data_IF_359347028993
#
_entry.id   IF_359347028993
#
_cell.length_a   1.000
_cell.length_b   1.000
_cell.length_c   1.000
_cell.angle_alpha   90.00
_cell.angle_beta   90.00
_cell.angle_gamma   90.00
#
_symmetry.space_group_name_H-M   'P 1'
#
loop_
_entity.id
_entity.type
_entity.pdbx_description
1 polymer ?
#
# COMPACT_ATOMS: atom_id res chain seq x y z
N UNK A 1 -4.75 25.08 -15.10
CA UNK A 1 -5.06 23.67 -15.28
C UNK A 1 -6.57 23.47 -13.91
N UNK A 2 -6.92 22.43 -13.88
CA UNK A 2 -8.04 22.25 -13.01
C UNK A 2 -7.31 21.01 -12.47
N UNK A 3 -7.46 21.01 -11.04
CA UNK A 3 -7.86 19.88 -9.59
C UNK A 3 -8.81 19.38 -9.20
N UNK A 4 -9.26 18.09 -9.28
CA UNK A 4 -10.58 17.71 -8.56
C UNK A 4 -9.99 16.56 -7.25
N UNK A 5 -9.81 17.20 -5.90
CA UNK A 5 -9.82 15.94 -4.87
C UNK A 5 -11.58 15.15 -4.70
N UNK A 6 -11.30 14.28 -4.89
CA UNK A 6 -12.12 12.79 -5.03
C UNK A 6 -12.76 12.40 -3.89
N UNK A 7 -11.02 11.58 -3.57
CA UNK A 7 -10.96 11.11 -1.65
C UNK A 7 -9.88 11.31 -1.94
N UNK A 8 -9.48 11.01 0.07
CA UNK A 8 -8.25 11.19 0.55
C UNK A 8 -7.85 12.58 0.86
N UNK A 9 -8.69 13.21 0.81
CA UNK A 9 -8.63 15.00 1.50
C UNK A 9 -9.38 14.97 2.42
N UNK A 10 -10.34 14.23 3.16
CA UNK A 10 -10.51 13.91 4.28
C UNK A 10 -10.32 12.40 5.03
N UNK A 11 -9.85 11.79 4.77
CA UNK A 11 -9.50 10.41 5.68
C UNK A 11 -8.00 9.59 5.36
N UNK A 12 -7.42 8.81 5.62
CA UNK A 12 -6.50 8.03 5.26
C UNK A 12 -7.42 6.83 4.11
N UNK A 13 -6.92 6.85 2.94
CA UNK A 13 -7.12 6.16 1.83
C UNK A 13 -8.37 6.43 1.63
N UNK A 14 -8.80 5.68 0.37
CA UNK A 14 -9.65 5.98 -0.37
C UNK A 14 -9.41 7.07 -1.68
N UNK A 15 -8.26 6.62 -1.35
CA UNK A 15 -7.13 8.15 -2.66
C UNK A 15 -8.18 8.23 -4.02
N UNK A 16 -8.41 9.43 -4.80
CA UNK A 16 -8.46 9.50 -6.07
C UNK A 16 -8.52 10.87 -6.26
N UNK A 17 -7.72 11.16 -7.39
CA UNK A 17 -7.82 12.75 -7.51
C UNK A 17 -8.08 12.64 -9.36
N UNK A 18 -8.39 13.19 -9.91
CA UNK A 18 -8.52 13.91 -11.79
C UNK A 18 -7.50 15.17 -11.78
N UNK A 19 -6.85 15.18 -12.45
CA UNK A 19 -6.09 16.10 -13.22
C UNK A 19 -6.65 16.27 -14.56
N UNK A 20 -6.87 18.03 -14.35
CA UNK A 20 -7.27 18.78 -15.96
C UNK A 20 -6.54 19.25 -16.61
N UNK A 21 -5.81 19.10 -17.43
CA UNK A 21 -4.50 19.78 -18.16
C UNK A 21 -5.29 20.52 -19.10
N UNK A 22 -4.29 21.63 -19.47
CA UNK A 22 -4.87 22.92 -20.00
C UNK A 22 -5.60 22.97 -21.46
N UNK A 23 -5.34 21.94 -22.16
CA UNK A 23 -6.09 21.27 -23.59
C UNK A 23 -7.87 20.81 -22.93
N UNK A 24 -7.61 20.69 -21.45
CA UNK A 24 -9.18 19.93 -21.32
C UNK A 24 -9.11 18.40 -21.10
N UNK A 25 -8.39 17.94 -21.70
CA UNK A 25 -8.26 16.16 -21.00
C UNK A 25 -7.95 16.32 -19.44
N UNK A 26 -8.51 15.18 -18.94
CA UNK A 26 -8.58 14.81 -17.44
C UNK A 26 -7.92 13.68 -16.98
N UNK A 27 -7.47 13.14 -16.38
CA UNK A 27 -6.48 11.72 -15.86
C UNK A 27 -6.30 11.77 -14.83
N UNK A 28 -7.09 10.37 -14.23
CA UNK A 28 -7.91 9.88 -13.30
C UNK A 28 -6.04 9.21 -12.46
N UNK A 29 -5.83 9.76 -11.18
CA UNK A 29 -4.79 9.54 -10.65
C UNK A 29 -5.17 8.39 -9.52
N UNK A 30 -5.33 7.39 -9.31
CA UNK A 30 -5.35 5.99 -8.17
C UNK A 30 -7.01 6.03 -8.12
N UNK A 31 -7.48 5.04 -7.53
CA UNK A 31 -9.21 4.92 -7.02
C UNK A 31 -9.07 3.75 -6.11
N UNK A 32 -9.04 3.87 -4.93
CA UNK A 32 -8.86 3.65 -3.43
C UNK A 32 -10.36 3.19 -2.98
N UNK A 33 -9.97 1.69 -2.09
CA UNK A 33 -11.03 1.53 -1.04
C UNK A 33 -10.97 2.57 0.40
N UNK A 34 -11.79 2.47 1.18
CA UNK A 34 -11.54 2.87 2.57
C UNK A 34 -11.80 2.11 3.18
N UNK A 35 -10.82 1.42 3.87
CA UNK A 35 -10.92 0.22 4.63
C UNK A 35 -11.31 -0.31 5.65
N UNK A 36 -11.42 0.86 6.54
CA UNK A 36 -12.62 0.50 7.97
C UNK A 36 -13.82 0.02 8.10
N UNK A 37 -14.73 0.96 7.50
CA UNK A 37 -15.71 0.23 6.96
C UNK A 37 -15.92 -1.34 6.39
N UNK A 38 -15.26 -2.11 5.62
CA UNK A 38 -14.93 -3.12 5.05
C UNK A 38 -14.51 -3.76 5.87
N UNK A 39 -13.35 -3.37 6.76
CA UNK A 39 -12.96 -4.86 8.09
C UNK A 39 -13.94 -4.96 8.94
N UNK A 40 -15.33 -4.14 9.33
CA UNK A 40 -16.31 -4.30 10.04
C UNK A 40 -17.26 -5.57 9.17
N UNK A 41 -17.48 -5.83 7.91
CA UNK A 41 -17.96 -6.54 7.60
C UNK A 41 -17.44 -8.05 7.66
N UNK A 42 -18.12 -8.95 7.71
CA UNK A 42 -18.01 -10.27 7.88
C UNK A 42 -17.73 -11.03 6.80
N UNK A 43 -16.59 -11.97 6.55
CA UNK A 43 -15.79 -12.67 5.79
C UNK A 43 -16.72 -13.39 5.69
N UNK A 44 -17.63 -13.61 3.69
CA UNK A 44 -18.59 -14.06 2.98
C UNK A 44 -19.65 -13.41 2.77
N UNK A 45 -19.96 -11.96 3.33
CA UNK A 45 -21.30 -11.42 2.52
C UNK A 45 -21.04 -10.57 0.90
N UNK A 46 -22.05 -10.77 0.37
CA UNK A 46 -21.71 -10.23 -0.77
C UNK A 46 -21.07 -8.43 -0.57
N UNK A 47 -19.57 -8.48 -0.85
CA UNK A 47 -18.97 -7.31 -0.24
C UNK A 47 -19.72 -5.95 -2.08
N UNK A 48 -19.79 -6.64 -2.99
CA UNK A 48 -19.83 -5.75 -4.14
C UNK A 48 -21.01 -4.64 -3.86
N UNK A 49 -21.97 -4.96 -3.82
CA UNK A 49 -23.60 -4.24 -3.68
C UNK A 49 -23.64 -3.27 -2.55
N UNK A 50 -22.37 -3.25 -1.53
CA UNK A 50 -22.58 -2.42 -0.17
C UNK A 50 -21.58 -1.65 -0.03
N UNK A 51 -20.23 -1.36 -1.15
CA UNK A 51 -19.09 -0.71 -0.88
C UNK A 51 -19.31 1.08 -0.81
N UNK A 52 -20.74 1.10 -1.88
CA UNK A 52 -21.00 2.59 -2.22
C UNK A 52 -21.34 3.50 -0.68
N UNK A 53 -22.67 2.17 -0.06
CA UNK A 53 -23.46 2.55 0.52
C UNK A 53 -22.76 2.99 1.89
N UNK A 54 -21.73 2.03 1.97
CA UNK A 54 -20.99 2.11 3.59
C UNK A 54 -19.63 3.05 3.48
N UNK A 55 -19.60 3.50 2.02
CA UNK A 55 -18.57 5.20 1.76
C UNK A 55 -17.32 4.32 1.53
N UNK A 56 -16.94 3.17 1.32
CA UNK A 56 -16.04 2.45 1.01
C UNK A 56 -15.17 3.30 -0.48
N UNK A 57 -16.16 3.39 -1.18
CA UNK A 57 -15.79 4.05 -2.65
C UNK A 57 -15.12 5.61 -2.43
N UNK A 58 -14.49 6.54 -3.25
CA UNK A 58 -14.79 7.71 -3.38
C UNK A 58 -15.65 7.96 -4.56
N UNK A 59 -16.38 9.20 -3.29
CA UNK A 59 -17.69 9.92 -3.78
C UNK A 59 -17.34 10.78 -5.75
N UNK A 60 -16.65 9.82 -6.62
CA UNK A 60 -16.59 10.77 -8.25
C UNK A 60 -18.02 11.27 -8.65
N UNK A 61 -19.05 11.77 -8.26
CA UNK A 61 -20.60 12.29 -8.74
C UNK A 61 -19.38 13.92 -8.79
N UNK A 62 -18.51 14.54 -8.21
CA UNK A 62 -17.76 15.70 -8.56
C UNK A 62 -17.45 15.77 -10.17
N UNK A 63 -16.95 14.51 -10.89
CA UNK A 63 -16.44 14.35 -12.06
C UNK A 63 -17.42 13.93 -13.17
N UNK A 64 -18.69 13.91 -12.84
CA UNK A 64 -20.10 13.57 -13.58
C UNK A 64 -19.86 14.59 -14.85
N UNK A 65 -19.78 15.69 -15.17
CA UNK A 65 -20.12 16.86 -15.77
C UNK A 65 -18.51 16.54 -17.10
N UNK A 66 -17.80 15.94 -16.49
CA UNK A 66 -16.46 15.86 -17.21
C UNK A 66 -15.99 14.48 -17.30
N UNK A 67 -16.67 13.73 -17.37
CA UNK A 67 -16.53 11.75 -17.76
C UNK A 67 -15.90 11.82 -19.13
N UNK A 68 -16.50 12.61 -20.29
CA UNK A 68 -15.74 12.25 -21.49
C UNK A 68 -14.77 13.17 -21.87
N UNK A 69 -14.15 13.82 -21.02
CA UNK A 69 -13.11 14.62 -21.02
C UNK A 69 -11.74 13.77 -20.46
N UNK A 70 -12.36 12.60 -19.64
CA UNK A 70 -11.50 11.11 -18.84
C UNK A 70 -10.81 10.35 -19.72
N UNK A 71 -9.34 10.91 -19.72
CA UNK A 71 -8.46 9.81 -20.89
C UNK A 71 -7.93 8.84 -20.52
N UNK A 72 -7.77 8.40 -19.19
CA UNK A 72 -6.64 7.56 -18.31
C UNK A 72 -7.21 7.57 -17.31
N UNK A 73 -7.05 6.17 -16.85
CA UNK A 73 -7.30 5.94 -14.77
C UNK A 73 -5.82 5.85 -14.54
N UNK A 74 -4.56 6.15 -14.11
CA UNK A 74 -3.19 5.90 -13.64
C UNK A 74 -3.39 5.32 -12.44
N UNK A 75 -2.82 4.07 -12.40
CA UNK A 75 -2.59 4.08 -10.53
C UNK A 75 -1.04 4.02 -10.22
N UNK A 76 -0.90 4.31 -9.25
CA UNK A 76 0.34 4.80 -8.87
C UNK A 76 0.79 3.29 -8.06
N UNK A 77 0.09 2.80 -7.73
CA UNK A 77 0.53 1.52 -6.52
C UNK A 77 -0.53 0.19 -6.51
N UNK A 78 0.37 -0.96 -6.12
CA UNK A 78 -0.71 -1.99 -5.63
C UNK A 78 -1.39 -1.91 -4.32
N UNK A 79 -1.54 -1.42 -3.22
CA UNK A 79 -2.39 -1.15 -1.83
C UNK A 79 -4.02 -1.01 -2.70
N UNK A 80 -4.77 -1.13 -1.40
CA UNK A 80 -6.00 -1.52 -1.63
C UNK A 80 -6.62 0.28 -1.20
N UNK A 81 -5.86 1.17 -0.95
CA UNK A 81 -6.50 2.90 -0.56
C UNK A 81 -5.83 3.16 -2.28
N UNK A 82 -5.48 2.42 -3.01
CA UNK A 82 -5.24 3.15 -4.61
C UNK A 82 -5.91 2.36 -5.70
N UNK A 83 -5.55 1.16 -5.88
CA UNK A 83 -6.46 0.19 -6.72
C UNK A 83 -7.73 -0.41 -6.25
N UNK A 84 -7.96 -0.33 -5.13
CA UNK A 84 -8.94 -1.57 -4.59
C UNK A 84 -10.29 -0.64 -5.51
N UNK A 85 -10.36 -0.15 -5.57
CA UNK A 85 -11.75 0.95 -5.93
C UNK A 85 -11.91 0.47 -7.82
N UNK A 86 -10.89 0.47 -8.01
CA UNK A 86 -10.85 -0.13 -9.72
C UNK A 86 -11.57 -0.62 -10.22
N UNK A 87 -12.06 -1.93 -9.81
CA UNK A 87 -12.61 -2.88 -10.14
C UNK A 87 -14.49 -2.45 -9.82
N UNK A 88 -14.87 -1.38 -9.08
CA UNK A 88 -16.50 -0.93 -8.96
C UNK A 88 -16.20 0.30 -9.56
N UNK A 89 -15.32 1.05 -9.74
CA UNK A 89 -15.58 2.68 -10.42
C UNK A 89 -15.26 2.38 -12.34
N UNK A 90 -14.39 1.56 -12.66
CA UNK A 90 -13.83 1.71 -13.86
C UNK A 90 -14.85 1.66 -15.01
N UNK A 91 -15.84 1.36 -15.25
CA UNK A 91 -16.59 1.07 -16.34
C UNK A 91 -17.65 2.59 -16.32
N UNK A 92 -17.21 3.71 -15.04
CA UNK A 92 -17.84 4.56 -15.44
C UNK A 92 -17.10 5.84 -16.46
N UNK A 93 -15.73 5.25 -16.80
CA UNK A 93 -15.08 5.70 -17.71
C UNK A 93 -15.08 5.38 -18.81
N UNK A 94 -14.47 5.93 -20.34
CA UNK A 94 -14.35 5.16 -21.44
C UNK A 94 -13.01 5.69 -21.38
N UNK A 95 -12.22 4.96 -20.48
CA UNK A 95 -10.67 4.81 -20.71
C UNK A 95 -9.78 4.11 -19.93
N UNK A 96 -8.83 3.71 -20.76
CA UNK A 96 -7.87 2.87 -20.56
C UNK A 96 -7.76 2.49 -19.03
N UNK A 97 -7.44 1.85 -18.14
CA UNK A 97 -6.29 1.76 -16.82
C UNK A 97 -5.23 1.15 -16.71
N UNK A 98 -4.19 2.13 -16.28
CA UNK A 98 -2.17 2.40 -16.54
C UNK A 98 -2.13 1.94 -15.18
N UNK A 99 -0.88 1.35 -14.74
CA UNK A 99 -0.04 0.95 -14.20
C UNK A 99 1.04 0.16 -14.06
N UNK A 100 1.54 -0.03 -13.15
CA UNK A 100 3.30 -0.74 -13.49
C UNK A 100 2.85 -2.51 -13.73
N UNK A 101 3.49 -3.24 -13.90
CA UNK A 101 3.42 -4.87 -13.95
C UNK A 101 2.55 -5.12 -12.82
N UNK A 102 2.85 -5.19 -11.45
CA UNK A 102 2.50 -5.16 -10.20
C UNK A 102 1.49 -5.13 -10.27
N UNK A 103 1.34 -3.49 -10.07
CA UNK A 103 -0.20 -3.21 -9.54
C UNK A 103 -1.19 -3.88 -10.65
N UNK A 104 -0.83 -4.31 -11.84
CA UNK A 104 -1.72 -4.78 -13.20
C UNK A 104 -2.16 -6.15 -12.77
N UNK A 105 -1.14 -6.74 -12.41
CA UNK A 105 -1.02 -8.01 -11.70
C UNK A 105 -2.13 -8.31 -10.46
N UNK A 106 -1.97 -7.45 -9.62
CA UNK A 106 -2.80 -7.69 -8.55
C UNK A 106 -3.99 -6.90 -8.53
N UNK A 107 -4.43 -5.98 -9.58
CA UNK A 107 -5.53 -5.68 -10.12
C UNK A 107 -6.47 -6.38 -10.79
N UNK A 108 -5.77 -7.31 -11.59
CA UNK A 108 -6.15 -8.75 -12.15
C UNK A 108 -6.43 -9.57 -10.95
N UNK A 109 -6.01 -10.36 -9.92
CA UNK A 109 -6.41 -10.67 -8.83
C UNK A 109 -7.20 -10.32 -8.42
N UNK A 110 -7.93 -9.00 -8.14
CA UNK A 110 -8.84 -7.83 -7.28
C UNK A 110 -10.13 -8.38 -7.92
N UNK A 111 -9.86 -8.22 -9.28
CA UNK A 111 -11.22 -8.17 -10.21
C UNK A 111 -11.39 -9.68 -10.31
N UNK A 112 -10.53 -11.16 -9.97
CA UNK A 112 -11.17 -12.68 -10.02
C UNK A 112 -11.57 -13.10 -8.32
N UNK A 113 -10.57 -12.20 -7.78
CA UNK A 113 -11.83 -12.80 -6.12
C UNK A 113 -13.05 -11.85 -5.92
N UNK A 114 -13.05 -11.13 -6.73
CA UNK A 114 -14.68 -10.48 -6.53
C UNK A 114 -16.11 -10.26 -7.54
N UNK A 115 -14.93 -11.71 -8.98
CA UNK A 115 -16.15 -12.34 -9.83
C UNK A 115 -16.46 -11.17 -11.22
N UNK A 116 -15.27 -9.83 -10.80
CA UNK A 116 -15.71 -8.79 -11.74
C UNK A 116 -15.05 -8.87 -13.31
N UNK A 117 -15.37 -8.99 -13.84
CA UNK A 117 -14.61 -8.81 -15.61
C UNK A 117 -14.59 -7.10 -15.60
N UNK A 118 -13.48 -6.48 -15.71
CA UNK A 118 -13.44 -5.42 -15.98
C UNK A 118 -13.54 -4.92 -17.70
N UNK A 119 -14.09 -3.60 -18.16
CA UNK A 119 -14.43 -3.23 -19.22
C UNK A 119 -13.18 -2.67 -20.37
N UNK A 120 -12.51 -2.14 -19.27
CA UNK A 120 -11.65 -0.93 -20.25
C UNK A 120 -10.09 -1.82 -20.10
N UNK A 121 -9.49 -1.59 -20.99
CA UNK A 121 -8.13 -2.08 -21.09
C UNK A 121 -6.83 -1.31 -20.54
N UNK A 122 -6.12 -2.87 -19.80
CA UNK A 122 -4.95 -2.68 -19.01
C UNK A 122 -3.66 -2.18 -19.93
N UNK A 123 -3.53 -1.29 -19.45
CA UNK A 123 -1.79 -0.57 -19.84
C UNK A 123 -0.73 -0.58 -18.97
N UNK A 124 0.19 -1.17 -19.39
CA UNK A 124 1.51 -1.05 -18.34
C UNK A 124 2.58 -0.41 -19.07
N UNK A 125 3.04 -0.03 -17.59
CA UNK A 125 4.21 1.52 -17.95
C UNK A 125 4.90 1.51 -16.89
N UNK A 126 6.12 0.60 -17.18
CA UNK A 126 7.51 0.40 -16.86
C UNK A 126 7.60 1.42 -15.80
N UNK A 127 8.28 1.01 -14.52
CA UNK A 127 8.99 1.59 -13.38
C UNK A 127 9.78 3.02 -14.49
N UNK A 128 9.93 4.13 -14.19
CA UNK A 128 10.94 4.98 -15.15
C UNK A 128 10.79 5.22 -16.65
N UNK A 129 9.19 4.97 -16.60
CA UNK A 129 9.21 5.10 -18.05
C UNK A 129 7.94 6.46 -18.36
N UNK A 130 7.94 6.45 -19.86
CA UNK A 130 6.67 7.20 -19.78
C UNK A 130 5.91 7.10 -21.21
N UNK A 131 4.36 6.87 -21.29
CA UNK A 131 3.85 6.89 -22.39
C UNK A 131 2.99 8.29 -22.95
N UNK A 132 2.91 8.22 -24.08
CA UNK A 132 1.44 9.10 -24.98
C UNK A 132 0.32 8.58 -24.77
N UNK A 133 -0.57 9.15 -23.95
CA UNK A 133 -2.05 8.38 -23.34
C UNK A 133 -2.60 10.27 -24.40
N UNK A 134 -3.06 9.82 -25.56
CA UNK A 134 -4.00 10.99 -26.43
C UNK A 134 -3.50 11.98 -26.44
N UNK A 135 -2.14 12.42 -26.49
CA UNK A 135 -1.40 13.57 -26.84
C UNK A 135 -0.90 13.96 -25.62
N UNK A 136 -0.74 13.57 -24.32
CA UNK A 136 -0.13 13.43 -23.34
C UNK A 136 0.44 12.78 -22.60
N UNK A 137 2.05 13.79 -22.15
CA UNK A 137 3.11 12.52 -21.50
C UNK A 137 2.74 12.46 -20.12
N UNK A 138 2.38 10.87 -20.04
CA UNK A 138 2.27 10.31 -18.30
C UNK A 138 3.57 9.49 -18.35
N UNK A 139 4.11 9.79 -16.97
CA UNK A 139 5.85 9.48 -16.51
C UNK A 139 5.57 8.63 -15.50
N UNK A 140 6.05 7.67 -15.34
CA UNK A 140 6.12 6.87 -13.99
C UNK A 140 7.28 7.16 -13.57
N UNK A 141 7.74 7.59 -12.35
CA UNK A 141 8.85 7.91 -11.62
C UNK A 141 9.13 7.01 -10.33
N UNK A 142 10.10 5.54 -10.60
CA UNK A 142 10.47 5.08 -9.30
C UNK A 142 10.29 5.56 -8.35
N UNK A 143 9.66 5.22 -7.49
CA UNK A 143 10.21 5.45 -6.09
C UNK A 143 10.02 3.98 -4.67
N UNK A 144 10.66 4.11 -3.54
CA UNK A 144 10.22 3.20 -2.42
C UNK A 144 8.83 3.53 -2.37
N UNK A 145 8.30 2.56 -1.38
CA UNK A 145 7.27 2.58 -0.54
C UNK A 145 7.20 0.78 0.24
N UNK A 146 6.26 0.50 0.98
CA UNK A 146 6.07 -0.72 1.52
C UNK A 146 5.10 -2.28 0.70
N UNK A 147 5.15 -1.36 -1.02
CA UNK A 147 4.73 -2.42 -1.79
C UNK A 147 5.50 -2.26 -3.06
N UNK A 148 5.61 -3.14 -3.91
CA UNK A 148 6.62 -3.16 -5.25
C UNK A 148 6.32 -2.01 -6.27
N UNK A 149 7.19 -1.73 -7.09
CA UNK A 149 7.08 -0.94 -8.15
C UNK A 149 6.43 0.06 -8.40
N UNK A 150 5.81 0.61 -7.07
CA UNK A 150 5.62 1.92 -6.82
C UNK A 150 5.75 3.13 -7.22
N UNK A 151 5.69 4.08 -8.17
CA UNK A 151 5.44 5.61 -9.16
C UNK A 151 4.86 6.16 -8.72
N UNK A 152 5.76 7.52 -8.14
CA UNK A 152 5.67 9.12 -9.01
C UNK A 152 4.82 9.40 -10.24
N UNK A 153 3.30 9.97 -10.23
CA UNK A 153 2.91 9.75 -11.17
C UNK A 153 2.89 11.40 -11.49
N UNK A 154 3.67 11.65 -13.16
CA UNK A 154 3.62 13.06 -13.11
C UNK A 154 2.95 13.39 -14.92
N UNK A 155 1.88 13.99 -15.45
CA UNK A 155 1.25 14.81 -16.10
C UNK A 155 1.43 15.90 -16.60
N UNK A 156 2.28 15.68 -17.74
CA UNK A 156 2.81 16.97 -18.47
C UNK A 156 1.67 17.56 -19.28
N UNK A 157 2.07 18.88 -19.04
CA UNK A 157 1.26 19.95 -19.77
C UNK A 157 2.34 21.03 -19.85
N UNK A 158 1.75 21.85 -21.22
CA UNK A 158 2.54 23.32 -21.46
C UNK A 158 3.15 23.87 -20.06
N UNK A 159 2.39 24.17 -19.60
CA UNK A 159 2.95 24.89 -18.19
C UNK A 159 3.69 24.19 -16.92
N UNK A 160 3.91 23.05 -17.18
CA UNK A 160 4.40 22.09 -16.14
C UNK A 160 3.55 20.93 -15.71
N UNK A 161 4.47 19.97 -15.54
CA UNK A 161 3.48 18.77 -14.79
C UNK A 161 2.95 18.99 -13.28
N UNK A 162 1.42 18.20 -13.89
CA UNK A 162 1.12 17.96 -12.70
C UNK A 162 1.53 16.61 -11.82
N UNK A 163 1.98 16.53 -10.78
CA UNK A 163 2.78 15.40 -10.20
C UNK A 163 2.09 15.05 -8.74
N UNK A 164 1.97 13.55 -9.11
CA UNK A 164 1.24 12.87 -7.95
C UNK A 164 2.35 12.25 -6.95
N UNK A 165 2.59 12.88 -5.97
CA UNK A 165 3.87 11.46 -5.03
C UNK A 165 2.90 11.11 -3.77
N UNK A 166 1.99 10.75 -3.61
CA UNK A 166 1.11 10.08 -2.62
C UNK A 166 2.03 8.57 -2.73
N UNK A 167 2.08 8.17 -1.24
CA UNK A 167 2.91 6.75 -0.49
C UNK A 167 3.86 6.55 -1.59
N UNK A 168 5.32 6.87 -0.71
CA UNK A 168 6.67 6.92 -0.76
C UNK A 168 7.33 6.84 0.20
N UNK A 169 8.36 6.38 0.64
CA UNK A 169 9.47 7.29 1.00
C UNK A 169 10.60 6.67 0.45
N UNK A 170 11.73 7.80 0.97
CA UNK A 170 12.91 7.88 0.52
C UNK A 170 14.25 6.85 0.68
N UNK A 171 14.25 6.04 0.09
CA UNK A 171 14.85 4.29 1.15
C UNK A 171 15.49 4.31 0.09
N UNK A 172 17.27 4.73 0.67
CA UNK A 172 18.47 4.28 -0.82
C UNK A 172 19.24 3.18 -0.12
N UNK A 173 18.87 2.44 0.83
CA UNK A 173 19.03 1.09 0.79
C UNK A 173 17.71 -0.34 0.96
N UNK A 174 16.68 -0.36 -0.30
CA UNK A 174 15.78 -1.15 -0.10
C UNK A 174 16.20 -2.68 0.23
N UNK A 175 15.67 -3.31 0.24
CA UNK A 175 15.73 -4.64 0.29
C UNK A 175 15.35 -5.39 -1.02
N UNK A 176 14.40 -5.00 -1.96
CA UNK A 176 14.45 -5.33 -2.78
C UNK A 176 13.80 -4.22 -4.09
N UNK A 177 14.48 -4.25 -5.64
CA UNK A 177 14.32 -2.87 -6.02
C UNK A 177 15.26 -2.46 -6.16
N UNK A 178 15.22 -1.27 -6.88
CA UNK A 178 15.88 0.00 -6.70
C UNK A 178 15.70 0.71 -5.44
N UNK A 179 16.52 1.70 -5.39
CA UNK A 179 16.65 3.29 -4.92
C UNK A 179 15.99 4.27 -5.60
N UNK A 180 14.92 5.10 -5.06
CA UNK A 180 14.15 5.82 -5.93
C UNK A 180 15.14 6.42 -7.21
N UNK A 181 14.67 7.17 -7.88
CA UNK A 181 15.01 7.36 -9.16
C UNK A 181 15.52 9.23 -9.10
N UNK A 182 15.80 9.35 -8.41
CA UNK A 182 16.30 10.72 -8.11
C UNK A 182 17.25 12.13 -8.97
N UNK A 183 17.64 11.32 -10.09
CA UNK A 183 18.06 11.71 -11.55
C UNK A 183 17.20 11.96 -12.21
N UNK A 184 15.53 11.23 -12.36
CA UNK A 184 14.84 11.64 -13.15
C UNK A 184 13.62 12.37 -12.22
N UNK A 185 13.83 12.57 -10.71
CA UNK A 185 13.15 13.78 -10.29
C UNK A 185 13.42 15.07 -10.23
N UNK A 186 15.02 15.05 -10.52
CA UNK A 186 15.48 16.23 -10.74
C UNK A 186 15.50 16.59 -12.32
N UNK A 187 15.53 16.21 -13.48
CA UNK A 187 15.13 15.99 -14.56
C UNK A 187 14.03 16.44 -14.90
N UNK A 188 12.54 15.60 -13.83
CA UNK A 188 11.55 16.17 -14.19
C UNK A 188 10.94 17.75 -13.62
N UNK A 189 12.17 18.16 -12.36
CA UNK A 189 11.89 19.36 -11.65
C UNK A 189 12.28 20.45 -13.06
N UNK A 190 13.20 20.44 -13.40
CA UNK A 190 13.66 21.03 -14.64
C UNK A 190 12.75 21.57 -15.31
N UNK A 191 11.61 20.89 -16.12
CA UNK A 191 10.77 21.32 -16.56
C UNK A 191 9.43 22.01 -15.60
N UNK A 192 9.91 22.50 -14.88
CA UNK A 192 8.97 23.34 -14.00
C UNK A 192 7.59 22.51 -13.46
N UNK A 193 7.63 21.79 -12.68
CA UNK A 193 6.72 21.36 -11.66
C UNK A 193 5.32 22.31 -11.26
N UNK A 194 4.35 22.59 -12.10
CA UNK A 194 3.15 22.67 -12.04
C UNK A 194 2.54 22.65 -10.58
N UNK A 195 2.35 21.50 -10.21
CA UNK A 195 1.97 21.28 -8.65
C UNK A 195 2.42 19.86 -8.69
N UNK A 196 2.03 19.88 -7.51
CA UNK A 196 2.87 18.62 -6.39
C UNK A 196 1.32 18.48 -5.39
N UNK A 197 0.80 17.13 -5.70
CA UNK A 197 0.06 16.65 -5.13
C UNK A 197 0.96 15.81 -3.77
N UNK A 198 0.79 15.49 -2.71
CA UNK A 198 1.99 15.10 -1.49
C UNK A 198 1.26 14.27 -0.52
N UNK A 199 1.59 13.20 -0.45
CA UNK A 199 1.46 12.66 1.07
C UNK A 199 1.46 13.20 1.95
N UNK A 200 0.46 13.34 3.36
CA UNK A 200 0.61 13.82 4.61
C UNK A 200 1.05 13.00 6.08
N UNK A 201 0.76 12.05 5.61
CA UNK A 201 0.31 11.58 6.39
C UNK A 201 1.23 11.06 7.76
N UNK A 202 2.50 11.14 7.61
CA UNK A 202 3.59 11.49 8.37
C UNK A 202 4.49 12.55 8.44
N UNK A 203 3.88 13.96 7.83
CA UNK A 203 4.41 15.29 7.96
C UNK A 203 4.53 15.73 9.20
N UNK A 204 4.27 15.05 10.36
CA UNK A 204 4.61 15.65 11.63
C UNK A 204 5.64 14.35 12.57
N UNK A 205 5.89 13.60 11.82
CA UNK A 205 7.05 12.79 12.35
C UNK A 205 8.07 13.63 12.32
N UNK A 206 9.37 13.88 13.12
CA UNK A 206 10.65 14.84 12.78
C UNK A 206 11.40 13.99 12.90
N UNK A 207 11.53 12.82 11.68
CA UNK A 207 12.24 12.24 11.13
C UNK A 207 12.68 11.99 9.77
N UNK A 208 13.37 11.62 9.32
CA UNK A 208 13.68 10.93 8.19
C UNK A 208 12.86 9.20 8.11
N UNK A 209 12.52 9.09 7.13
CA UNK A 209 11.87 7.27 7.72
C UNK A 209 13.08 6.62 7.53
N UNK A 210 12.89 5.35 8.14
CA UNK A 210 14.20 4.88 8.33
C UNK A 210 14.08 3.40 6.76
N UNK A 211 15.09 3.47 6.43
CA UNK A 211 15.05 1.96 5.21
C UNK A 211 14.77 1.17 5.82
N UNK A 212 14.18 0.37 4.57
CA UNK A 212 13.81 -0.65 5.01
C UNK A 212 14.55 -2.01 5.63
N UNK A 213 15.63 -2.08 5.21
CA UNK A 213 16.76 -2.47 5.94
C UNK A 213 17.30 -3.00 7.44
N UNK A 214 16.59 -1.09 7.92
CA UNK A 214 16.21 -1.30 9.54
C UNK A 214 15.31 -2.68 9.92
N UNK A 215 14.30 -2.47 9.53
CA UNK A 215 13.35 -3.75 9.72
C UNK A 215 13.70 -5.16 9.39
N UNK A 216 14.47 -5.40 8.49
CA UNK A 216 15.44 -6.23 8.38
C UNK A 216 16.44 -6.84 9.31
N UNK A 217 16.96 -5.90 9.66
CA UNK A 217 17.59 -6.16 10.86
C UNK A 217 17.13 -6.29 11.94
N UNK A 218 15.81 -5.62 12.83
CA UNK A 218 15.44 -5.57 13.27
C UNK A 218 14.46 -6.98 13.46
N UNK A 219 14.02 -7.76 12.40
CA UNK A 219 13.45 -9.26 12.28
C UNK A 219 14.85 -9.97 12.30
N UNK A 220 16.00 -9.85 11.83
CA UNK A 220 16.88 -11.01 11.89
C UNK A 220 17.38 -10.55 13.08
N UNK A 221 17.27 -10.38 14.30
CA UNK A 221 17.64 -10.11 15.73
C UNK A 221 16.71 -10.78 16.01
N UNK A 222 15.52 -10.50 15.90
CA UNK A 222 14.63 -11.98 16.78
C UNK A 222 14.33 -12.93 16.19
N UNK A 223 14.31 -13.36 14.92
CA UNK A 223 14.78 -14.62 14.43
C UNK A 223 15.89 -15.32 14.51
N UNK A 224 16.83 -14.61 14.71
CA UNK A 224 18.06 -15.42 14.74
C UNK A 224 19.02 -15.56 15.92
N UNK A 225 18.86 -14.08 16.86
CA UNK A 225 19.29 -14.34 18.55
C UNK A 225 18.34 -14.32 19.26
N UNK A 226 17.32 -15.09 19.22
CA UNK A 226 16.24 -15.55 20.22
C UNK A 226 16.46 -17.03 20.31
N UNK A 227 16.94 -17.77 21.45
CA UNK A 227 16.69 -19.32 21.92
C UNK A 227 15.06 -19.49 21.30
N UNK A 228 14.99 -20.30 20.01
CA UNK A 228 13.88 -20.70 19.71
C UNK A 228 13.89 -22.28 19.47
N UNK A 229 14.82 -23.10 19.88
CA UNK A 229 15.14 -24.32 19.25
C UNK A 229 13.88 -25.53 19.27
N UNK A 230 13.20 -25.27 20.27
CA UNK A 230 11.64 -26.10 20.59
C UNK A 230 10.46 -25.44 20.07
N UNK A 231 10.89 -24.17 19.61
CA UNK A 231 9.78 -23.45 19.25
C UNK A 231 9.03 -23.54 17.83
N UNK A 232 7.90 -23.47 17.47
CA UNK A 232 7.41 -23.14 16.08
C UNK A 232 7.46 -21.82 16.09
N UNK A 233 7.67 -20.45 15.26
CA UNK A 233 7.87 -19.91 14.95
C UNK A 233 7.06 -19.12 13.48
N UNK A 234 6.16 -18.35 14.47
CA UNK A 234 4.66 -17.91 13.30
C UNK A 234 5.09 -16.22 12.83
N UNK A 235 5.46 -15.71 12.13
CA UNK A 235 5.06 -14.48 11.51
C UNK A 235 4.48 -13.72 10.90
N UNK A 236 3.53 -12.60 11.37
CA UNK A 236 2.41 -12.33 10.67
C UNK A 236 3.04 -10.24 10.03
N UNK A 237 2.33 -10.45 8.59
CA UNK A 237 2.92 -9.27 8.35
C UNK A 237 1.69 -8.83 6.99
N UNK A 238 1.83 -7.61 6.55
CA UNK A 238 1.16 -7.11 5.58
C UNK A 238 1.52 -7.99 3.95
N UNK A 239 0.42 -8.43 3.92
CA UNK A 239 0.80 -9.45 2.57
C UNK A 239 1.35 -8.43 1.32
N UNK A 240 0.72 -7.60 0.84
CA UNK A 240 1.53 -6.54 -0.15
C UNK A 240 3.11 -6.30 0.06
N UNK A 241 3.16 -6.56 1.29
CA UNK A 241 4.86 -5.97 1.73
C UNK A 241 6.01 -7.74 1.42
N UNK A 242 5.89 -7.31 0.24
CA UNK A 242 6.93 -8.61 -0.24
C UNK A 242 8.10 -8.69 0.18
N UNK A 243 8.72 -7.02 0.10
CA UNK A 243 10.10 -7.00 0.48
C UNK A 243 10.78 -7.23 1.86
N UNK A 244 9.46 -7.35 2.82
CA UNK A 244 9.38 -8.08 4.31
C UNK A 244 9.21 -9.53 4.28
N UNK A 245 8.61 -10.24 3.40
CA UNK A 245 8.41 -11.62 3.23
C UNK A 245 9.53 -12.25 2.51
N UNK A 246 10.71 -11.48 1.56
CA UNK A 246 12.17 -11.97 1.37
C UNK A 246 12.94 -11.85 2.69
N UNK A 247 12.65 -11.11 2.95
CA UNK A 247 13.95 -11.11 4.79
C UNK A 247 13.42 -11.91 5.31
N UNK A 248 12.09 -12.24 5.64
CA UNK A 248 11.38 -13.47 6.13
C UNK A 248 11.62 -14.91 5.81
N UNK A 249 11.86 -15.35 4.53
CA UNK A 249 12.43 -16.25 3.72
C UNK A 249 13.69 -16.33 4.21
N UNK A 250 14.37 -15.64 3.52
CA UNK A 250 16.07 -15.53 3.85
C UNK A 250 16.45 -15.75 5.19
N UNK A 251 15.98 -15.40 6.47
CA UNK A 251 16.16 -15.97 8.00
C UNK A 251 15.60 -17.28 7.59
N UNK A 252 14.70 -17.61 7.39
CA UNK A 252 14.11 -18.96 7.63
C UNK A 252 14.65 -19.60 6.82
N UNK A 253 15.80 -19.97 5.91
CA UNK A 253 16.64 -20.43 5.39
C UNK A 253 17.40 -20.50 6.13
N UNK A 254 18.40 -19.32 6.54
CA UNK A 254 19.10 -20.04 7.40
C UNK A 254 19.22 -20.24 8.89
N UNK A 255 17.98 -20.27 8.93
CA UNK A 255 17.68 -21.56 10.44
C UNK A 255 17.13 -22.44 10.24
N UNK A 256 17.70 -22.91 8.84
CA UNK A 256 17.42 -24.49 7.77
C UNK A 256 15.68 -24.90 8.31
N UNK A 257 14.62 -23.71 8.34
CA UNK A 257 13.30 -24.23 8.59
C UNK A 257 12.59 -24.19 7.16
N UNK A 258 11.91 -25.44 7.32
CA UNK A 258 10.68 -24.93 5.97
C UNK A 258 9.78 -24.24 6.63
N UNK A 259 9.56 -22.62 5.39
CA UNK A 259 8.42 -21.44 5.27
C UNK A 259 7.42 -22.14 4.69
N UNK A 260 6.08 -21.85 5.51
CA UNK A 260 4.73 -22.06 4.99
C UNK A 260 4.04 -20.38 4.83
N UNK A 261 3.57 -20.38 4.50
CA UNK A 261 2.81 -19.26 3.63
C UNK A 261 1.81 -19.43 3.76
N UNK A 262 0.55 -19.02 4.59
CA UNK A 262 -0.42 -19.56 4.81
C UNK A 262 -1.54 -18.29 4.91
N UNK A 263 -2.79 -18.28 3.70
CA UNK A 263 -3.37 -17.46 3.39
C UNK A 263 -4.20 -16.80 1.65
N UNK A 264 -5.19 -16.59 1.98
CA UNK A 264 -5.43 -15.94 0.35
C UNK A 264 -4.72 -14.79 -0.02
N UNK A 265 -4.41 -13.68 0.74
CA UNK A 265 -3.72 -12.81 1.00
C UNK A 265 -2.05 -13.00 0.11
N UNK A 266 -1.97 -13.51 0.68
CA UNK A 266 -0.10 -13.96 0.76
C UNK A 266 0.11 -14.21 -0.60
N UNK A 267 -1.12 -15.76 -0.67
CA UNK A 267 -1.12 -16.56 -2.33
C UNK A 267 -1.46 -14.99 -3.34
N UNK A 268 -2.21 -14.09 -3.06
CA UNK A 268 -2.28 -13.42 -4.05
C UNK A 268 -1.59 -12.21 -4.44
N UNK A 269 -0.61 -11.95 -3.54
CA UNK A 269 0.59 -10.86 -3.97
C UNK A 269 1.78 -11.22 -4.16
N UNK A 270 2.05 -12.40 -3.55
CA UNK A 270 2.97 -13.55 -4.29
C UNK A 270 3.19 -13.95 -5.11
N UNK A 271 2.00 -14.25 -5.37
CA UNK A 271 1.61 -15.31 -7.15
C UNK A 271 2.12 -14.09 -8.16
N UNK A 272 1.61 -12.72 -7.37
CA UNK A 272 1.43 -11.32 -8.80
C UNK A 272 3.07 -11.08 -8.69
N UNK A 273 4.00 -10.77 -7.41
CA UNK A 273 5.45 -10.86 -7.82
C UNK A 273 6.01 -11.77 -8.42
N UNK A 274 5.66 -12.93 -8.41
CA UNK A 274 6.27 -14.26 -9.06
C UNK A 274 5.80 -13.80 -10.46
N UNK A 275 4.90 -13.81 -11.25
CA UNK A 275 4.68 -13.98 -12.32
C UNK A 275 5.07 -12.56 -13.52
N UNK A 276 5.53 -11.27 -12.14
CA UNK A 276 5.99 -10.07 -12.78
C UNK A 276 8.01 -10.50 -12.67
N UNK A 277 8.23 -11.68 -12.28
CA UNK A 277 9.61 -11.71 -11.94
C UNK A 277 10.26 -10.91 -10.87
N UNK A 278 9.70 -10.31 -10.38
CA UNK A 278 10.05 -9.86 -8.59
C UNK A 278 10.94 -10.67 -7.89
N UNK A 279 10.89 -11.81 -7.55
CA UNK A 279 10.77 -12.71 -6.44
C UNK A 279 10.74 -14.05 -7.18
N UNK A 280 12.03 -15.01 -6.69
CA UNK A 280 11.81 -16.16 -7.36
C UNK A 280 12.14 -17.00 -5.62
N UNK A 281 10.38 -17.63 -5.14
CA UNK A 281 10.15 -18.29 -4.41
C UNK A 281 9.74 -19.94 -4.59
N UNK A 282 9.77 -20.09 -5.52
CA UNK A 282 9.42 -21.38 -6.28
C UNK A 282 9.75 -22.56 -5.33
N UNK A 283 11.01 -22.38 -5.04
CA UNK A 283 11.83 -23.58 -4.29
C UNK A 283 12.37 -23.43 -2.95
N UNK A 284 11.93 -22.11 -1.88
CA UNK A 284 11.79 -21.96 -1.27
C UNK A 284 10.89 -21.60 0.09
N UNK A 285 9.64 -22.05 -0.36
CA UNK A 285 8.23 -21.93 0.41
C UNK A 285 7.03 -22.65 -0.69
N UNK A 286 6.26 -23.35 0.63
CA UNK A 286 5.37 -23.85 0.49
C UNK A 286 4.06 -23.29 0.99
N UNK A 287 3.22 -22.91 0.20
CA UNK A 287 1.71 -21.87 -0.16
C UNK A 287 0.55 -22.77 0.27
N UNK A 288 -0.50 -22.35 1.69
CA UNK A 288 -1.58 -22.74 1.15
C UNK A 288 -2.78 -21.57 1.30
N UNK A 289 -3.45 -21.60 0.13
CA UNK A 289 -4.94 -20.60 0.50
C UNK A 289 -6.01 -21.68 0.75
N UNK A 290 -6.17 -22.58 0.53
CA UNK A 290 -7.52 -23.12 0.65
C UNK A 290 -7.51 -23.80 2.43
N UNK A 291 -9.29 -23.78 2.72
CA UNK A 291 -9.16 -24.25 3.91
C UNK A 291 -8.82 -25.95 4.02
N UNK A 292 -8.91 -26.96 3.09
CA UNK A 292 -8.97 -27.85 3.68
C UNK A 292 -7.11 -28.45 2.97
N UNK A 293 -6.18 -27.66 2.57
CA UNK A 293 -4.87 -27.35 2.43
C UNK A 293 -4.07 -27.18 3.89
N UNK A 294 -4.75 -25.66 4.11
CA UNK A 294 -3.71 -25.17 5.75
C UNK A 294 -3.82 -26.32 6.82
N UNK A 295 -5.51 -26.78 6.99
CA UNK A 295 -5.88 -27.91 8.00
C UNK A 295 -4.64 -28.93 7.97
N UNK A 296 -4.36 -29.57 6.58
CA UNK A 296 -3.47 -30.64 6.28
C UNK A 296 -2.12 -30.23 7.16
N UNK A 297 -1.62 -29.23 6.27
CA UNK A 297 0.01 -28.11 6.59
C UNK A 297 -0.03 -28.25 8.14
N UNK A 298 -1.12 -27.62 8.65
CA UNK A 298 -1.27 -27.30 10.44
C UNK A 298 -0.90 -28.45 10.77
N UNK A 299 -1.51 -29.42 10.56
CA UNK A 299 -1.36 -31.20 11.34
C UNK A 299 0.20 -31.10 11.61
N UNK A 300 0.74 -31.35 10.16
CA UNK A 300 2.04 -31.49 10.07
C UNK A 300 2.96 -30.58 10.87
N UNK A 301 2.82 -29.39 10.98
CA UNK A 301 3.24 -28.48 11.88
C UNK A 301 3.40 -28.65 13.14
N UNK A 302 2.50 -29.00 13.23
CA UNK A 302 2.00 -29.37 14.72
C UNK A 302 2.80 -30.51 15.95
N UNK A 303 3.06 -31.50 14.63
CA UNK A 303 3.74 -32.50 15.11
C UNK A 303 5.42 -32.45 14.84
N UNK A 304 5.98 -31.41 14.38
CA UNK A 304 7.37 -30.79 14.29
C UNK A 304 7.50 -29.78 14.24
N UNK A 305 7.33 -28.90 15.16
CA UNK A 305 7.04 -27.17 15.52
C UNK A 305 8.66 -27.03 14.84
N UNK A 306 9.56 -27.67 15.69
CA UNK A 306 10.82 -26.60 15.54
C UNK A 306 11.75 -26.55 13.98
N UNK A 307 10.79 -27.36 12.76
CA UNK A 307 10.99 -27.47 11.88
C UNK A 307 10.60 -26.62 10.99
N UNK A 308 9.24 -25.71 11.24
CA UNK A 308 8.76 -24.97 10.74
C UNK A 308 8.61 -23.39 10.91
N UNK A 309 8.84 -22.62 9.79
CA UNK A 309 8.74 -20.85 10.06
C UNK A 309 7.69 -20.76 9.43
N UNK A 310 6.26 -20.26 9.78
CA UNK A 310 5.06 -20.03 9.49
C UNK A 310 4.61 -18.43 9.07
N UNK A 311 4.10 -18.29 7.80
CA UNK A 311 3.97 -17.00 7.41
C UNK A 311 2.87 -16.94 7.28
N UNK A 312 1.79 -15.55 8.35
CA UNK A 312 0.22 -15.63 8.14
C UNK A 312 -0.42 -14.62 7.89
N UNK A 313 -1.46 -14.71 7.55
CA UNK A 313 -2.35 -13.34 7.97
C UNK A 313 -2.95 -13.13 8.77
N UNK A 314 -2.94 -11.79 9.55
CA UNK A 314 -4.08 -11.63 10.86
C UNK A 314 -3.14 -10.38 12.06
N UNK A 315 -2.36 -10.03 11.23
CA UNK A 315 -1.27 -8.99 11.89
C UNK A 315 -2.28 -7.78 12.78
N UNK A 316 -3.24 -7.64 12.22
CA UNK A 316 -4.38 -6.74 12.84
C UNK A 316 -5.51 -7.13 13.54
N UNK A 317 -5.46 -8.39 14.10
CA UNK A 317 -6.46 -9.32 14.32
C UNK A 317 -7.73 -9.42 13.76
N UNK A 318 -7.54 -9.43 12.31
CA UNK A 318 -8.67 -9.54 11.05
C UNK A 318 -9.78 -11.05 11.57
N UNK A 319 -10.79 -10.49 11.88
CA UNK A 319 -11.65 -12.12 11.97
C UNK A 319 -11.65 -13.05 10.69
N UNK A 320 -11.74 -13.95 10.84
CA UNK A 320 -10.88 -15.04 10.12
C UNK A 320 -9.69 -15.36 9.69
N UNK A 321 -8.99 -14.53 10.12
CA UNK A 321 -7.56 -14.38 9.93
C UNK A 321 -6.95 -16.06 9.93
N UNK A 322 -5.84 -16.33 9.69
CA UNK A 322 -5.37 -17.28 9.85
C UNK A 322 -4.57 -17.52 11.25
N UNK A 323 -3.69 -16.40 11.86
CA UNK A 323 -3.50 -15.86 13.20
C UNK A 323 -4.86 -16.46 14.12
N UNK A 324 -5.95 -15.35 14.12
CA UNK A 324 -7.07 -15.41 14.78
C UNK A 324 -7.73 -16.56 15.08
N UNK A 325 -7.72 -17.10 14.10
CA UNK A 325 -8.18 -18.95 14.08
C UNK A 325 -6.78 -19.69 14.82
N UNK A 326 -5.47 -19.24 14.58
CA UNK A 326 -4.71 -20.20 15.48
C UNK A 326 -5.03 -20.08 16.62
N UNK A 327 -5.01 -18.75 17.37
CA UNK A 327 -5.20 -17.82 18.81
C UNK A 327 -6.37 -18.61 19.29
N UNK A 328 -7.67 -19.45 18.64
CA UNK A 328 -8.60 -19.70 18.91
C UNK A 328 -9.11 -21.00 18.84
N UNK A 329 -7.86 -21.49 18.44
CA UNK A 329 -7.86 -23.09 18.34
C UNK A 329 -8.85 -23.49 17.20
N UNK A 330 -9.44 -23.01 16.23
CA UNK A 330 -10.15 -23.26 15.25
C UNK A 330 -8.89 -23.87 13.74
N UNK A 331 -7.68 -24.38 14.18
CA UNK A 331 -6.95 -25.26 13.72
C UNK A 331 -6.58 -26.63 14.06
N UNK A 332 -6.40 -26.94 13.38
CA UNK A 332 -5.70 -28.55 13.96
C UNK A 332 -4.12 -28.42 14.51
N UNK A 333 -3.86 -27.25 14.81
CA UNK A 333 -2.33 -26.98 15.33
C UNK A 333 -2.83 -25.93 16.90
N UNK A 334 -2.08 -26.00 17.74
CA UNK A 334 -2.40 -25.65 18.65
C UNK A 334 -0.89 -24.16 19.37
N UNK A 335 -1.31 -22.93 19.30
CA UNK A 335 0.23 -22.36 19.65
C UNK A 335 0.41 -22.68 21.53
N UNK A 336 1.73 -22.37 21.86
CA UNK A 336 2.31 -23.35 22.62
C UNK A 336 3.22 -22.29 23.47
N UNK A 337 3.19 -21.92 24.46
CA UNK A 337 4.05 -21.42 25.52
C UNK A 337 5.22 -20.72 25.30
N UNK A 338 5.93 -21.95 24.49
CA UNK A 338 7.36 -22.30 23.68
C UNK A 338 7.17 -21.60 22.68
N UNK A 339 6.52 -21.27 21.55
CA UNK A 339 5.99 -20.78 20.60
C UNK A 339 6.70 -19.19 20.22
N UNK A 340 6.76 -18.51 19.17
CA UNK A 340 6.91 -16.91 19.42
C UNK A 340 6.15 -16.69 17.98
N UNK A 341 5.08 -15.70 18.64
CA UNK A 341 4.62 -14.62 17.29
C UNK A 341 5.04 -13.52 16.80
N UNK A 342 5.15 -13.06 16.03
CA UNK A 342 6.26 -11.89 15.44
C UNK A 342 5.05 -10.92 14.77
N UNK A 343 4.50 -10.10 15.17
CA UNK A 343 4.13 -8.87 14.04
C UNK A 343 5.34 -8.24 13.65
N UNK A 344 5.33 -8.09 12.28
CA UNK A 344 6.39 -7.56 11.23
C UNK A 344 5.54 -6.74 10.80
N UNK A 345 4.71 -5.92 11.47
CA UNK A 345 3.83 -4.94 11.19
C UNK A 345 3.40 -3.89 12.03
N UNK A 346 2.93 -2.79 11.95
CA UNK A 346 2.67 -1.61 13.24
C UNK A 346 1.10 -2.05 13.30
N UNK A 347 0.29 -1.56 14.28
CA UNK A 347 -1.41 -1.62 14.20
C UNK A 347 -1.64 -0.37 14.09
N UNK A 348 -2.84 -0.72 13.03
CA UNK A 348 -3.08 0.48 11.95
C UNK A 348 -3.82 1.20 13.11
N UNK A 349 -4.22 2.69 13.28
CA UNK A 349 -4.30 3.54 14.29
C UNK A 349 -6.01 3.93 14.46
N UNK A 350 -6.59 2.90 14.20
CA UNK A 350 -7.97 2.90 13.20
C UNK A 350 -8.49 1.96 14.72
N UNK A 351 -9.87 2.89 15.34
CA UNK A 351 -10.53 1.94 16.54
C UNK A 351 -11.05 0.46 16.68
N UNK A 352 -11.28 0.19 14.98
CA UNK A 352 -11.42 -1.65 14.72
C UNK A 352 -10.19 -2.27 14.65
N UNK A 353 -9.11 -1.65 14.17
CA UNK A 353 -7.96 -2.23 14.32
C UNK A 353 -7.12 -2.15 15.67
N UNK A 354 -7.16 -1.26 16.72
CA UNK A 354 -6.90 -1.26 17.75
C UNK A 354 -7.56 -2.23 18.50
N UNK A 355 -9.33 -2.65 18.37
CA UNK A 355 -9.62 -3.61 18.92
C UNK A 355 -9.42 -5.07 18.72
N UNK A 356 -9.51 -5.03 17.60
CA UNK A 356 -9.22 -6.48 16.87
C UNK A 356 -7.35 -7.02 17.55
N UNK A 357 -6.73 -6.12 17.43
CA UNK A 357 -5.83 -6.87 17.99
C UNK A 357 -5.12 -6.64 19.22
N UNK A 358 -6.07 -5.92 20.46
CA UNK A 358 -6.22 -6.21 21.41
C UNK A 358 -6.66 -7.58 21.78
N UNK A 359 -8.08 -7.79 21.34
CA UNK A 359 -8.45 -9.04 20.99
C UNK A 359 -7.53 -10.68 21.06
N UNK A 360 -6.75 -10.15 20.00
CA UNK A 360 -5.70 -11.42 19.11
C UNK A 360 -4.73 -11.05 20.47
N UNK A 361 -4.09 -9.97 21.16
CA UNK A 361 -3.22 -9.85 21.89
C UNK A 361 -3.34 -10.82 23.41
N UNK A 362 -4.42 -10.50 23.70
CA UNK A 362 -5.14 -11.16 25.04
C UNK A 362 -5.40 -12.88 25.09
N UNK A 363 -5.39 -13.35 23.55
CA UNK A 363 -5.54 -14.33 23.37
C UNK A 363 -4.11 -15.29 23.44
N UNK A 364 -3.24 -14.66 23.00
CA UNK A 364 -2.15 -15.16 22.82
C UNK A 364 -1.42 -14.61 24.12
N UNK A 365 -1.72 -13.92 25.17
CA UNK A 365 -0.86 -13.67 26.38
C UNK A 365 -1.92 -14.91 27.66
N UNK A 366 -3.06 -15.33 27.10
CA UNK A 366 -3.59 -16.45 27.69
C UNK A 366 -2.72 -17.54 27.72
N UNK A 367 -2.65 -17.77 26.94
CA UNK A 367 -1.86 -18.80 26.21
C UNK A 367 -0.12 -19.07 26.01
N UNK A 368 0.32 -18.22 27.48
CA UNK A 368 1.57 -17.66 27.49
C UNK A 368 2.48 -17.36 26.48
N UNK A 369 2.06 -17.32 25.01
CA UNK A 369 3.29 -17.11 23.79
C UNK A 369 4.02 -15.79 24.21
N UNK A 370 5.12 -16.23 23.54
CA UNK A 370 5.84 -14.90 23.83
C UNK A 370 6.17 -14.36 22.37
N UNK A 371 5.29 -13.11 22.76
CA UNK A 371 5.08 -12.42 21.34
C UNK A 371 6.43 -11.02 21.29
N UNK A 372 6.47 -10.81 19.84
CA UNK A 372 7.20 -10.02 19.41
C UNK A 372 6.31 -8.82 18.88
N UNK A 373 6.32 -7.67 19.08
CA UNK A 373 5.64 -6.55 18.35
C UNK A 373 6.58 -5.32 17.74
N UNK A 374 5.72 -4.60 16.44
CA UNK A 374 6.35 -3.63 16.34
C UNK A 374 8.03 -3.46 15.47
N UNK A 375 8.54 -5.02 14.85
CA UNK A 375 9.15 -5.29 13.91
C UNK A 375 9.27 -4.87 12.56
N UNK A 376 9.14 -3.65 12.50
CA UNK A 376 8.44 -2.79 11.27
C UNK A 376 8.98 -1.36 11.26
N UNK A 377 9.19 -0.93 9.96
CA UNK A 377 9.67 0.39 9.95
C UNK A 377 8.52 0.61 8.82
N UNK A 378 8.03 2.34 8.79
CA UNK A 378 6.76 3.08 8.08
C UNK A 378 7.22 2.87 6.09
N UNK A 379 6.05 2.97 5.76
CA UNK A 379 6.45 2.74 3.82
C UNK A 379 6.10 4.51 3.72
N UNK A 380 5.99 5.21 4.53
CA UNK A 380 5.66 7.02 4.17
C UNK A 380 6.84 7.42 4.47
N UNK A 381 6.60 9.00 3.78
CA UNK A 381 8.09 10.08 3.70
C UNK A 381 7.62 10.81 5.64
N UNK A 382 8.52 10.81 5.86
CA UNK A 382 8.61 11.18 7.13
C UNK A 382 8.84 12.68 6.94
N UNK A 383 8.38 13.88 7.86
CA UNK A 383 8.85 15.54 7.54
C UNK A 383 10.27 15.92 6.44
N UNK A 384 11.37 15.11 6.68
CA UNK A 384 12.67 15.40 6.31
C UNK A 384 12.65 14.59 4.51
N UNK A 385 11.82 13.83 4.45
CA UNK A 385 11.80 13.12 2.73
C UNK A 385 10.76 14.28 2.39
N UNK A 386 9.56 14.80 3.24
CA UNK A 386 8.40 15.69 2.61
C UNK A 386 9.58 17.48 2.06
N UNK A 387 10.12 17.65 3.07
CA UNK A 387 11.23 17.99 3.09
C UNK A 387 11.88 18.21 1.81
N UNK A 388 12.78 17.06 1.22
CA UNK A 388 13.44 16.99 0.17
C UNK A 388 12.70 16.90 -1.12
N UNK A 389 11.57 16.39 -1.11
CA UNK A 389 10.83 15.97 -2.16
C UNK A 389 10.35 17.44 -3.14
N UNK A 390 9.85 18.34 -1.42
CA UNK A 390 8.98 19.80 -2.23
C UNK A 390 10.50 20.30 -2.52
N UNK A 391 11.73 20.24 -1.82
CA UNK A 391 13.17 21.04 -2.37
C UNK A 391 13.43 20.82 -3.90
N UNK A 392 13.36 19.55 -4.10
CA UNK A 392 13.70 18.74 -5.41
C UNK A 392 13.07 19.45 -6.44
N UNK A 393 11.85 19.23 -6.28
CA UNK A 393 10.41 19.68 -7.13
C UNK A 393 10.24 20.65 -6.98
N UNK A 394 10.95 21.86 -6.23
CA UNK A 394 10.00 23.55 -6.06
C UNK A 394 8.72 23.56 -6.92
N UNK A 395 8.10 22.99 -6.41
CA UNK A 395 6.42 23.23 -6.65
C UNK A 395 6.23 24.36 -7.03
N UNK A 396 5.23 24.45 -7.88
CA UNK A 396 4.24 25.98 -8.52
C UNK A 396 3.17 26.32 -7.57
N UNK A 397 2.31 24.95 -7.18
CA UNK A 397 1.41 24.68 -6.06
C UNK A 397 1.29 23.52 -5.35
N UNK A 398 1.64 23.45 -3.95
CA UNK A 398 1.44 22.09 -3.24
C UNK A 398 0.03 21.97 -3.01
N UNK A 399 -0.34 20.39 -3.01
CA UNK A 399 -1.87 20.37 -2.44
C UNK A 399 -1.64 18.90 -1.48
N UNK A 400 -1.63 19.08 -0.27
CA UNK A 400 -1.85 18.13 1.04
C UNK A 400 -2.82 17.02 0.72
N UNK A 401 -1.97 15.77 0.74
CA UNK A 401 -3.10 14.75 0.32
C UNK A 401 -2.93 13.17 1.46
N UNK A 402 -3.69 12.56 1.33
CA UNK A 402 -3.70 10.81 2.26
C UNK A 402 -3.69 11.43 3.81
N UNK A 403 -5.07 12.49 4.28
CA UNK A 403 -5.39 12.62 5.60
C UNK A 403 -6.18 13.44 5.33
N UNK A 404 -6.60 13.17 7.34
CA UNK A 404 -7.73 14.07 7.68
C UNK A 404 -7.00 15.52 7.82
N UNK A 405 -7.86 16.44 8.16
CA UNK A 405 -7.22 17.92 7.81
C UNK A 405 -6.36 18.39 9.10
N UNK A 406 -6.11 17.81 10.25
CA UNK A 406 -4.74 17.72 11.13
C UNK A 406 -3.45 17.44 10.28
N UNK A 407 -3.74 15.99 9.07
CA UNK A 407 -2.76 15.65 8.61
C UNK A 407 -2.19 16.89 7.62
N UNK A 408 -3.19 16.98 6.73
CA UNK A 408 -3.02 17.95 5.83
C UNK A 408 -2.51 19.51 6.13
N UNK A 409 -3.24 20.03 7.66
CA UNK A 409 -2.47 20.91 8.14
C UNK A 409 -1.02 20.84 8.47
N UNK A 410 -0.59 19.90 8.90
CA UNK A 410 0.82 19.55 9.38
C UNK A 410 1.62 19.88 8.10
N UNK A 411 1.40 19.17 7.14
CA UNK A 411 1.86 19.23 5.91
C UNK A 411 2.03 21.06 5.20
N UNK A 412 1.10 21.39 5.42
CA UNK A 412 0.47 22.95 5.05
C UNK A 412 1.93 23.52 5.81
N UNK A 413 1.65 23.21 6.95
CA UNK A 413 2.94 24.44 8.03
C UNK A 413 4.34 23.39 7.44
N UNK A 414 4.36 22.81 7.31
CA UNK A 414 6.18 22.33 6.87
C UNK A 414 6.34 23.40 5.62
N UNK A 415 5.28 23.29 4.70
CA UNK A 415 5.30 23.95 3.35
C UNK A 415 5.40 25.77 3.56
N UNK A 416 5.21 26.07 4.63
CA UNK A 416 4.97 27.33 5.19
C UNK A 416 6.60 27.60 5.60
N UNK A 417 7.06 26.25 6.38
CA UNK A 417 8.32 27.06 6.91
C UNK A 417 9.92 26.28 5.63
N UNK A 418 9.16 26.37 4.49
CA UNK A 418 10.06 26.13 3.27
C UNK A 418 9.33 27.65 2.52
N UNK A 419 8.92 28.57 2.79
CA UNK A 419 8.44 29.87 2.20
C UNK A 419 7.40 29.48 0.98
N UNK A 420 6.22 28.69 1.07
CA UNK A 420 5.17 28.61 0.44
C UNK A 420 4.15 29.54 1.33
N UNK A 421 3.00 30.33 0.46
CA UNK A 421 1.81 30.70 1.60
C UNK A 421 0.84 29.77 1.18
N UNK A 422 0.07 29.39 2.43
CA UNK A 422 -1.26 29.08 2.20
C UNK A 422 -2.41 29.76 1.98
N UNK A 423 -3.30 29.08 0.43
CA UNK A 423 -4.05 29.84 0.05
C UNK A 423 -3.59 30.70 -1.35
N UNK A 424 -2.69 30.89 -1.60
CA UNK A 424 -1.62 30.51 -3.00
C UNK A 424 -1.23 30.21 -3.75
N UNK A 425 0.17 29.47 -2.47
CA UNK A 425 0.76 27.77 -3.78
C UNK A 425 0.19 26.65 -2.36
N UNK A 426 -0.15 26.97 -1.59
CA UNK A 426 -0.23 25.99 -1.23
C UNK A 426 -2.33 25.52 -0.65
N UNK A 427 -2.55 24.30 -0.83
CA UNK A 427 -3.97 24.85 -1.22
C UNK A 427 -4.41 23.67 -0.02
N UNK A 428 -5.38 23.62 0.75
CA UNK A 428 -5.81 22.51 1.73
C UNK A 428 -7.38 22.67 1.30
N UNK A 429 -7.59 21.44 0.89
CA UNK A 429 -9.03 21.05 0.08
C UNK A 429 -9.48 19.74 0.76
N UNK A 430 -10.76 19.44 0.37
CA UNK A 430 -11.40 18.33 0.66
C UNK A 430 -12.15 17.68 -0.22
N UNK A 431 -12.82 16.33 0.07
CA UNK A 431 -13.47 15.41 -0.47
C UNK A 431 -14.55 16.17 -1.58
N UNK A 432 -15.39 16.14 -2.68
CA UNK A 432 -15.58 16.82 -3.44
C UNK A 432 -15.24 18.34 -4.26
N UNK A 433 -14.37 19.31 -3.94
CA UNK A 433 -13.86 20.20 -4.06
C UNK A 433 -12.78 19.75 -5.33
N UNK A 434 -12.91 21.54 -6.40
CA UNK A 434 -12.27 21.22 -7.00
C UNK A 434 -11.15 22.54 -6.93
N UNK A 435 -9.97 22.99 -7.32
CA UNK A 435 -9.04 24.14 -7.84
C UNK A 435 -9.18 24.60 -8.89
N UNK A 436 -8.73 25.46 -9.41
CA UNK A 436 -8.25 26.31 -10.73
C UNK A 436 -7.04 26.57 -10.39
N UNK A 437 -6.25 26.00 -11.24
CA UNK A 437 -4.41 26.54 -10.74
C UNK A 437 -4.39 27.55 -11.88
N UNK A 438 -4.06 28.85 -11.61
CA UNK A 438 -3.64 29.53 -12.38
C UNK A 438 -2.09 29.91 -12.53
#
# INVERSE_FOLDING_TARGET
MKFYAVGGFSEVGKNMVAMEMKNGKTFIVDEGLYLPPIVELEEGKHVPARLREIGALPNDSILSKIKSRIKAQIIGHAHLDHVGAVPYLEKSYKADIYGTPFTMEVLNALARDNDIKLQNKKRVIMPNSSLNVEGTEVEFLHVTHSTLQTAIVAVHDEEGPMVYANDFKFDNTPVIGKKPDYAKLKKLASKGVHTLVVDALYAGAEQKTPSEKIARDMLGDVLLNTNNEDACIVVTTFSSHIARLKSIVDFGKQMDRKILFLGRSLYKYVNAAVRCNLIDFHRDIEMHSYRKDVKKAMKQVNEKRSKYLLVCTGHQGEPGSVLVRMANDQLPFKLKPQDHVIFSSKTIPAPINIANKNALDKKLRENNIRIFSDVHVSGHASKEDLRDIITMLKPKHIIPAHGDMPKLSTLAQLCVEMGYDIGKNVHLVQDGQSLELK
#
